data_IF_064468006773
#
_entry.id   IF_064468006773
#
_cell.length_a   1.000
_cell.length_b   1.000
_cell.length_c   1.000
_cell.angle_alpha   90.00
_cell.angle_beta   90.00
_cell.angle_gamma   90.00
#
_symmetry.space_group_name_H-M   'P 1'
#
loop_
_entity.id
_entity.type
_entity.pdbx_description
1 polymer ?
#
# COMPACT_ATOMS: atom_id res chain seq x y z
N UNK A 1 11.82 7.35 -20.94
CA UNK A 1 12.05 5.71 -19.19
C UNK A 1 13.15 4.69 -19.82
N UNK A 2 13.59 4.42 -18.91
CA UNK A 2 14.60 3.08 -18.45
C UNK A 2 13.62 2.16 -18.62
N UNK A 3 14.08 0.99 -19.84
CA UNK A 3 13.13 -0.11 -19.28
C UNK A 3 13.66 -1.42 -18.45
N UNK A 4 13.16 -1.60 -17.91
CA UNK A 4 13.19 -2.59 -16.55
C UNK A 4 13.86 -3.68 -16.67
N UNK A 5 15.05 -4.01 -16.43
CA UNK A 5 16.03 -5.16 -16.98
C UNK A 5 15.28 -6.53 -17.10
N UNK A 6 14.14 -6.55 -15.75
CA UNK A 6 13.33 -7.94 -16.14
C UNK A 6 12.06 -7.70 -15.48
N UNK A 7 11.29 -8.27 -15.87
CA UNK A 7 9.32 -8.15 -15.18
C UNK A 7 9.61 -8.51 -13.84
N UNK A 8 10.05 -9.20 -13.05
CA UNK A 8 10.12 -9.69 -12.02
C UNK A 8 10.68 -8.42 -10.96
N UNK A 9 11.71 -7.97 -11.31
CA UNK A 9 12.13 -6.75 -10.86
C UNK A 9 10.98 -5.24 -11.01
N UNK A 10 10.73 -5.40 -12.04
CA UNK A 10 9.59 -4.14 -12.35
C UNK A 10 8.27 -4.59 -11.21
N UNK A 11 7.95 -6.05 -11.18
CA UNK A 11 6.91 -5.98 -10.46
C UNK A 11 7.24 -5.92 -8.65
N UNK A 12 8.57 -6.03 -8.24
CA UNK A 12 8.63 -5.90 -7.31
C UNK A 12 9.17 -4.38 -6.65
N UNK A 13 9.67 -3.63 -7.69
CA UNK A 13 9.30 -2.37 -7.66
C UNK A 13 8.08 -1.46 -7.73
N UNK A 14 7.48 -2.11 -8.44
CA UNK A 14 5.41 -1.86 -8.48
C UNK A 14 5.06 -2.27 -6.96
N UNK A 15 5.56 -3.09 -6.32
CA UNK A 15 5.38 -3.81 -4.94
C UNK A 15 5.46 -2.92 -3.81
N UNK A 16 6.97 -2.46 -3.71
CA UNK A 16 7.55 -1.70 -2.78
C UNK A 16 6.93 -0.45 -2.96
N UNK A 17 6.85 0.37 -3.94
CA UNK A 17 5.68 1.35 -3.99
C UNK A 17 4.11 1.05 -3.59
N UNK A 18 3.70 -0.15 -3.64
CA UNK A 18 2.26 -0.22 -3.17
C UNK A 18 2.40 -0.12 -2.07
N UNK A 19 3.32 -0.80 -1.15
CA UNK A 19 3.25 -1.59 0.12
C UNK A 19 4.01 -0.14 0.63
N UNK A 20 3.37 0.80 1.27
CA UNK A 20 3.91 2.23 2.19
C UNK A 20 4.36 1.80 3.55
N UNK A 21 4.84 2.27 4.80
CA UNK A 21 4.83 2.78 6.06
C UNK A 21 3.76 2.71 6.25
N UNK A 22 2.76 3.76 5.81
CA UNK A 22 1.35 3.92 6.38
C UNK A 22 0.55 2.68 6.17
N UNK A 23 0.71 1.64 4.66
CA UNK A 23 0.15 0.46 4.69
C UNK A 23 0.00 -0.27 5.95
N UNK A 24 1.51 -0.56 6.08
CA UNK A 24 1.99 -1.93 7.50
C UNK A 24 1.57 -1.28 8.46
N UNK A 25 1.49 0.29 9.34
CA UNK A 25 1.45 0.62 10.24
C UNK A 25 -0.15 1.00 10.48
N UNK A 26 0.21 1.70 9.46
CA UNK A 26 -2.05 2.22 9.22
C UNK A 26 -3.05 1.30 9.67
N UNK A 27 -2.80 0.48 8.43
CA UNK A 27 -3.92 -0.53 8.79
C UNK A 27 -3.53 -1.44 9.37
N UNK A 28 -2.02 -2.07 9.62
CA UNK A 28 -1.98 -3.22 10.51
C UNK A 28 -2.41 -2.53 11.89
N UNK A 29 -2.44 -0.90 12.50
CA UNK A 29 -2.71 -0.46 13.47
C UNK A 29 -4.49 -0.46 13.94
N UNK A 30 -4.75 -0.11 12.30
CA UNK A 30 -6.54 -0.40 12.43
C UNK A 30 -7.17 -1.58 12.26
N UNK A 31 -6.43 -2.94 12.09
CA UNK A 31 -6.60 -4.18 12.10
C UNK A 31 -6.71 -4.30 13.26
N UNK A 32 -5.77 -4.35 14.20
CA UNK A 32 -5.48 -4.67 15.30
C UNK A 32 -6.71 -3.55 16.34
N UNK A 33 -6.82 -2.71 15.93
CA UNK A 33 -8.04 -2.11 16.77
C UNK A 33 -9.81 -2.41 16.10
N UNK A 34 -9.62 -2.52 15.51
CA UNK A 34 -11.16 -3.33 14.48
C UNK A 34 -11.51 -4.70 14.38
N UNK A 35 -10.09 -5.26 13.82
CA UNK A 35 -10.37 -6.86 13.85
C UNK A 35 -10.05 -7.14 12.48
N UNK A 36 -11.17 -8.25 12.31
CA UNK A 36 -11.01 -9.19 10.73
C UNK A 36 -11.44 -8.73 9.84
N UNK A 37 -12.40 -7.77 9.90
CA UNK A 37 -12.75 -6.85 8.94
C UNK A 37 -12.16 -6.05 7.97
N UNK A 38 -11.00 -5.50 8.57
CA UNK A 38 -9.75 -5.08 7.97
C UNK A 38 -9.15 -6.01 6.62
N UNK A 39 -8.59 -7.01 7.03
CA UNK A 39 -7.94 -8.21 6.16
C UNK A 39 -8.59 -8.23 5.37
N UNK A 40 -9.52 -9.13 5.48
CA UNK A 40 -11.02 -9.53 4.69
C UNK A 40 -11.41 -8.47 3.63
N UNK A 41 -11.35 -6.74 3.97
CA UNK A 41 -11.89 -6.02 3.15
C UNK A 41 -10.07 -5.58 1.94
N UNK A 42 -8.59 -5.72 2.59
CA UNK A 42 -7.97 -5.54 1.99
C UNK A 42 -7.66 -6.73 0.93
N UNK A 43 -7.67 -7.88 1.31
CA UNK A 43 -8.14 -8.93 -0.03
C UNK A 43 -8.70 -8.99 -0.80
N UNK A 44 -9.89 -8.97 -1.30
CA UNK A 44 -10.85 -8.86 -2.14
C UNK A 44 -10.54 -7.85 -2.68
N UNK A 45 -10.51 -6.40 -2.31
CA UNK A 45 -11.04 -4.91 -3.24
C UNK A 45 -9.49 -4.47 -3.61
N UNK A 46 -8.61 -4.51 -2.99
CA UNK A 46 -7.54 -3.93 -2.88
C UNK A 46 -6.37 -5.13 -3.33
N UNK A 47 -6.09 -6.45 -3.41
CA UNK A 47 -5.92 -6.83 -3.83
C UNK A 47 -6.20 -7.53 -5.49
N UNK A 48 -7.48 -7.84 -5.35
CA UNK A 48 -8.28 -8.08 -6.71
C UNK A 48 -8.59 -6.63 -7.47
N UNK A 49 -9.02 -5.51 -7.07
CA UNK A 49 -8.83 -4.49 -8.22
C UNK A 49 -8.04 -4.27 -8.59
N UNK A 50 -6.51 -4.11 -7.97
CA UNK A 50 -5.52 -3.74 -8.75
C UNK A 50 -4.91 -4.70 -9.10
N UNK A 51 -4.84 -5.84 -9.21
CA UNK A 51 -4.26 -6.70 -9.82
C UNK A 51 -5.56 -7.04 -11.23
N UNK A 52 -6.76 -6.89 -11.00
CA UNK A 52 -7.42 -6.50 -12.79
C UNK A 52 -6.69 -5.35 -13.13
N UNK A 53 -6.81 -3.98 -12.47
CA UNK A 53 -5.85 -2.87 -13.10
C UNK A 53 -4.99 -3.16 -13.68
N UNK A 54 -3.50 -4.41 -13.00
CA UNK A 54 -2.91 -4.25 -14.07
C UNK A 54 -2.76 -5.20 -14.99
N UNK A 55 -3.72 -6.05 -14.81
CA UNK A 55 -3.37 -7.00 -16.34
C UNK A 55 -4.52 -6.28 -17.63
N UNK A 56 -5.55 -5.40 -16.92
CA UNK A 56 -6.01 -5.35 -18.16
C UNK A 56 -5.76 -3.75 -18.39
N UNK A 57 -5.83 -2.77 -17.79
CA UNK A 57 -5.50 -1.63 -17.99
C UNK A 57 -3.85 -1.37 -18.56
N UNK A 58 -3.30 -1.76 -17.57
CA UNK A 58 -1.96 -1.28 -17.57
C UNK A 58 -1.12 -1.97 -19.10
N UNK A 59 -1.50 -3.02 -19.84
CA UNK A 59 -1.27 -3.08 -20.86
C UNK A 59 -1.73 -1.88 -22.14
N UNK A 60 -2.85 -0.91 -21.84
CA UNK A 60 -3.24 0.04 -22.85
C UNK A 60 -2.83 1.08 -22.21
N UNK A 61 -2.14 1.62 -21.34
CA UNK A 61 -1.31 2.25 -20.34
C UNK A 61 0.00 2.61 -21.28
N UNK A 62 0.43 1.19 -21.40
CA UNK A 62 1.91 0.88 -21.73
C UNK A 62 1.97 1.05 -23.69
N UNK A 63 0.87 0.73 -23.98
CA UNK A 63 0.52 0.38 -25.67
C UNK A 63 0.27 2.18 -26.16
N UNK A 64 -0.43 2.83 -25.17
CA UNK A 64 -0.52 4.42 -25.30
C UNK A 64 0.87 5.03 -25.35
N UNK A 65 1.50 4.71 -24.71
CA UNK A 65 2.63 5.35 -24.27
C UNK A 65 4.14 5.10 -25.15
N UNK A 66 3.56 3.57 -25.82
CA UNK A 66 4.44 3.28 -26.89
C UNK A 66 4.60 4.16 -27.84
N UNK A 67 3.56 4.62 -28.25
CA UNK A 67 3.13 5.52 -29.16
C UNK A 67 3.14 7.04 -29.07
N UNK A 68 3.22 7.34 -27.69
CA UNK A 68 3.44 8.39 -27.34
C UNK A 68 4.86 9.28 -26.51
N UNK A 69 5.30 8.49 -26.64
CA UNK A 69 6.64 8.96 -25.83
C UNK A 69 6.98 9.45 -24.73
N UNK A 70 6.07 9.44 -23.96
CA UNK A 70 5.89 10.54 -22.83
C UNK A 70 6.94 9.97 -21.68
N UNK A 71 7.58 10.94 -21.20
CA UNK A 71 8.78 10.55 -19.77
C UNK A 71 7.72 10.22 -18.61
N UNK A 72 6.57 11.09 -18.37
CA UNK A 72 5.50 10.63 -17.57
C UNK A 72 4.12 10.66 -17.58
N UNK A 73 3.77 9.99 -16.82
CA UNK A 73 2.17 9.41 -16.84
C UNK A 73 1.03 10.88 -17.31
N UNK A 74 1.53 11.94 -16.52
CA UNK A 74 0.67 12.95 -16.26
C UNK A 74 0.70 14.17 -17.95
N UNK A 75 1.93 13.80 -18.62
CA UNK A 75 2.92 14.24 -20.26
C UNK A 75 2.23 13.24 -20.84
N UNK A 76 1.98 12.19 -20.91
CA UNK A 76 1.01 10.98 -21.17
C UNK A 76 -0.44 11.33 -22.04
N UNK A 77 -1.25 11.63 -20.41
CA UNK A 77 -2.69 12.01 -20.45
C UNK A 77 -2.37 13.62 -21.84
N UNK A 78 -2.08 14.38 -21.03
CA UNK A 78 -1.86 15.68 -22.05
C UNK A 78 -1.86 15.66 -23.84
N UNK A 79 -0.55 14.60 -23.92
CA UNK A 79 -0.46 14.15 -25.33
C UNK A 79 -1.25 13.67 -26.15
N UNK A 80 -2.06 12.96 -25.10
CA UNK A 80 -2.97 11.87 -25.54
C UNK A 80 -4.40 12.80 -26.40
N UNK A 81 -4.74 13.60 -25.28
CA UNK A 81 -5.52 14.39 -25.32
C UNK A 81 -5.12 15.63 -26.54
N UNK A 82 -4.02 15.91 -26.81
CA UNK A 82 -3.79 16.84 -27.40
C UNK A 82 -4.17 18.64 -26.83
N UNK A 83 -4.11 17.94 -25.61
CA UNK A 83 -4.55 19.47 -24.89
C UNK A 83 -3.52 19.70 -23.58
N UNK A 84 -2.50 20.11 -23.62
CA UNK A 84 -1.34 21.17 -22.89
C UNK A 84 -1.97 21.12 -21.37
N UNK A 85 -2.76 22.15 -21.43
CA UNK A 85 -3.50 22.44 -20.37
C UNK A 85 -4.01 21.42 -19.43
N UNK A 86 -4.40 19.90 -19.78
CA UNK A 86 -4.68 19.06 -19.02
C UNK A 86 -3.11 18.39 -18.25
N UNK A 87 -2.37 18.59 -18.84
CA UNK A 87 -1.32 18.20 -18.22
C UNK A 87 -0.60 19.32 -17.14
N UNK A 88 -0.78 20.50 -17.23
CA UNK A 88 -0.61 21.69 -16.41
C UNK A 88 -1.48 21.71 -15.16
N UNK A 89 -2.86 21.44 -15.13
CA UNK A 89 -3.91 21.46 -14.22
C UNK A 89 -3.30 20.00 -13.45
N UNK A 90 -3.07 18.43 -14.10
CA UNK A 90 -2.98 17.06 -13.67
C UNK A 90 -1.82 17.43 -12.44
N UNK A 91 -0.63 18.54 -13.21
CA UNK A 91 0.67 18.46 -12.25
C UNK A 91 0.82 19.49 -11.34
N UNK A 92 -0.41 20.59 -11.39
CA UNK A 92 -0.44 21.31 -10.18
C UNK A 92 -1.63 20.55 -9.08
N UNK A 93 -2.26 19.71 -9.34
CA UNK A 93 -3.07 19.30 -8.70
C UNK A 93 -1.90 17.90 -7.62
N UNK A 94 -1.68 17.54 -8.64
CA UNK A 94 -0.21 16.72 -8.26
C UNK A 94 0.59 16.70 -7.04
N UNK A 95 1.22 18.16 -7.36
CA UNK A 95 2.17 18.77 -6.69
C UNK A 95 1.46 19.41 -5.89
N UNK A 96 0.20 19.53 -5.50
CA UNK A 96 -0.78 20.37 -4.32
C UNK A 96 -1.22 19.09 -3.18
N UNK A 97 -1.50 17.82 -4.10
CA UNK A 97 -1.88 17.02 -3.02
C UNK A 97 -0.87 16.07 -2.67
N UNK A 98 0.25 15.54 -3.21
CA UNK A 98 1.25 14.23 -2.98
C UNK A 98 1.57 14.87 -2.14
N UNK A 99 1.94 16.30 -1.42
CA UNK A 99 2.68 16.00 -0.01
C UNK A 99 1.53 15.67 1.33
N UNK A 100 0.56 15.66 1.10
CA UNK A 100 -0.14 15.16 2.19
C UNK A 100 -0.24 13.69 2.39
N UNK A 101 -0.02 12.68 1.04
CA UNK A 101 0.43 11.47 0.63
C UNK A 101 1.83 11.41 1.69
N UNK A 102 2.69 11.90 1.60
CA UNK A 102 4.19 11.94 1.84
C UNK A 102 4.17 12.09 3.31
N UNK A 103 3.37 13.07 4.02
CA UNK A 103 3.38 13.17 5.34
C UNK A 103 2.55 12.11 6.27
N UNK A 104 1.98 11.12 5.24
CA UNK A 104 1.35 10.00 6.00
C UNK A 104 2.23 9.02 6.38
N UNK A 105 2.92 8.87 5.29
CA UNK A 105 4.21 7.95 4.90
C UNK A 105 5.38 8.20 6.22
N UNK A 106 5.70 9.65 5.92
CA UNK A 106 7.05 10.30 6.93
C UNK A 106 6.38 10.13 8.47
N UNK A 107 4.99 10.00 8.87
CA UNK A 107 4.44 9.80 10.16
C UNK A 107 4.67 8.47 10.68
N UNK A 108 4.06 7.39 9.74
CA UNK A 108 4.82 5.82 9.74
C UNK A 108 5.97 5.48 10.06
N UNK A 109 7.45 6.49 9.68
CA UNK A 109 8.71 6.46 9.46
C UNK A 109 9.17 6.61 11.03
N UNK A 110 8.55 8.20 10.84
CA UNK A 110 8.87 8.49 12.28
C UNK A 110 8.62 8.35 13.67
N UNK A 111 7.27 7.82 13.40
CA UNK A 111 6.67 6.58 15.00
C UNK A 111 7.51 5.44 14.61
N UNK A 112 7.91 4.28 14.02
CA UNK A 112 9.25 3.36 13.65
C UNK A 112 10.33 3.82 14.33
N UNK A 113 10.68 4.63 13.89
CA UNK A 113 12.15 5.20 14.31
C UNK A 113 12.02 5.35 15.73
N UNK A 114 11.36 6.10 16.08
CA UNK A 114 11.04 6.97 17.14
C UNK A 114 10.62 5.48 18.74
N UNK A 115 10.12 5.05 18.38
CA UNK A 115 9.45 3.66 18.91
C UNK A 115 11.04 2.52 19.36
N UNK A 116 11.60 1.99 18.26
CA UNK A 116 13.16 1.50 18.37
C UNK A 116 14.17 2.32 18.68
N UNK A 117 14.21 3.00 18.66
CA UNK A 117 15.67 4.02 18.82
C UNK A 117 15.53 5.57 19.97
N UNK A 118 14.34 5.39 20.42
CA UNK A 118 14.13 6.75 21.32
C UNK A 118 14.65 8.02 20.83
N UNK A 119 14.99 8.21 19.44
CA UNK A 119 15.17 9.21 19.02
C UNK A 119 13.61 10.06 18.59
N UNK A 120 13.82 11.67 19.19
CA UNK A 120 12.80 12.05 18.48
C UNK A 120 11.76 12.42 17.61
N UNK A 121 10.49 12.45 17.59
CA UNK A 121 9.96 12.28 16.01
C UNK A 121 10.09 13.55 15.21
N UNK A 122 10.77 14.42 15.85
CA UNK A 122 10.91 15.09 14.20
C UNK A 122 11.98 15.41 14.31
N UNK A 123 13.22 14.68 14.92
CA UNK A 123 14.89 14.53 14.53
C UNK A 123 14.77 12.80 13.52
N UNK A 124 13.56 12.36 13.89
CA UNK A 124 13.74 11.19 13.37
C UNK A 124 13.11 11.22 11.32
N UNK A 125 12.35 12.20 11.63
CA UNK A 125 11.35 12.20 10.22
C UNK A 125 12.83 13.03 9.51
N UNK A 126 13.26 14.28 9.94
CA UNK A 126 14.16 14.83 9.31
C UNK A 126 15.25 14.03 8.52
N UNK A 127 15.87 13.39 9.52
CA UNK A 127 16.98 12.77 9.35
C UNK A 127 17.11 11.34 7.92
N UNK A 128 15.32 10.90 8.19
CA UNK A 128 15.10 9.74 7.44
C UNK A 128 14.67 10.89 5.43
N UNK A 129 14.19 12.10 6.25
CA UNK A 129 13.79 12.91 5.01
C UNK A 129 15.29 13.18 3.98
N UNK A 130 15.79 13.99 5.07
CA UNK A 130 17.31 14.28 3.97
C UNK A 130 18.03 12.70 3.52
N UNK A 131 17.96 11.78 3.71
CA UNK A 131 18.61 10.23 3.58
C UNK A 131 18.01 9.64 1.94
N UNK A 132 16.53 10.04 2.31
CA UNK A 132 15.86 9.93 1.08
C UNK A 132 16.00 10.72 -0.33
N UNK A 133 16.01 11.97 0.11
CA UNK A 133 16.59 13.30 -0.74
C UNK A 133 17.30 12.82 -1.33
N UNK A 134 18.62 12.71 -0.28
CA UNK A 134 20.39 12.40 -1.19
C UNK A 134 20.22 10.84 -1.71
N UNK A 135 19.02 10.44 -1.85
CA UNK A 135 19.36 9.38 -2.90
C UNK A 135 18.68 9.82 -4.11
N UNK A 136 17.63 10.29 -3.97
CA UNK A 136 16.96 10.53 -5.52
C UNK A 136 17.97 11.41 -6.22
N UNK A 137 17.91 12.51 -5.40
CA UNK A 137 19.28 13.43 -6.19
C UNK A 137 20.39 12.75 -6.73
N UNK A 138 21.02 11.79 -6.51
CA UNK A 138 22.26 11.63 -6.82
C UNK A 138 22.11 9.98 -7.78
N UNK A 139 21.05 9.39 -7.64
CA UNK A 139 20.48 8.25 -8.30
C UNK A 139 19.58 8.39 -8.88
N UNK A 140 18.70 8.95 -9.61
CA UNK A 140 17.94 8.78 -10.84
C UNK A 140 17.04 7.87 -10.39
N UNK A 141 16.21 7.71 -11.88
CA UNK A 141 14.83 7.26 -11.22
C UNK A 141 15.82 5.26 -11.93
N UNK A 142 16.82 5.35 -12.25
CA UNK A 142 17.42 3.79 -12.54
C UNK A 142 17.46 3.45 -11.17
N UNK A 143 18.42 4.19 -9.65
CA UNK A 143 18.72 3.63 -8.75
C UNK A 143 17.08 3.56 -7.98
N UNK A 144 16.29 4.54 -8.17
CA UNK A 144 14.92 4.40 -7.11
C UNK A 144 14.52 2.73 -7.76
N UNK A 145 14.52 2.15 -9.28
CA UNK A 145 14.22 0.86 -9.21
C UNK A 145 14.69 -0.23 -8.59
N UNK A 146 16.03 0.30 -8.84
CA UNK A 146 16.92 -0.72 -7.91
C UNK A 146 16.73 -1.18 -6.01
N UNK A 147 16.94 -0.13 -5.71
CA UNK A 147 16.21 0.04 -4.60
C UNK A 147 14.74 0.37 -3.74
N UNK A 148 13.84 0.07 -4.92
CA UNK A 148 12.64 -0.58 -4.62
C UNK A 148 12.57 -1.67 -4.48
N UNK A 149 13.19 -2.58 -5.43
CA UNK A 149 13.21 -4.37 -5.73
C UNK A 149 13.99 -4.63 -4.85
N UNK A 150 15.23 -3.81 -3.90
CA UNK A 150 15.92 -4.51 -2.53
C UNK A 150 14.88 -4.24 -1.76
N UNK A 151 14.06 -3.19 -1.67
CA UNK A 151 12.71 -2.77 -0.58
C UNK A 151 11.60 -4.28 -0.67
N UNK A 152 11.66 -4.55 -1.61
CA UNK A 152 10.43 -5.28 -1.99
C UNK A 152 10.77 -6.72 -1.40
N UNK A 153 12.15 -6.54 -1.87
CA UNK A 153 12.41 -8.59 -1.04
C UNK A 153 12.66 -8.13 0.45
N UNK A 154 13.01 -6.96 1.07
CA UNK A 154 13.20 -7.22 2.59
C UNK A 154 11.67 -7.18 3.00
N UNK A 155 10.89 -6.57 2.15
CA UNK A 155 9.17 -6.92 2.91
C UNK A 155 9.22 -7.96 2.90
N UNK A 156 8.64 -8.81 2.04
CA UNK A 156 8.73 -10.31 1.58
C UNK A 156 9.09 -11.16 2.71
N UNK A 157 10.47 -10.85 2.74
CA UNK A 157 11.70 -11.48 4.28
C UNK A 157 10.77 -11.28 5.47
N UNK A 158 10.94 -10.25 5.96
CA UNK A 158 10.02 -9.58 6.94
C UNK A 158 8.99 -10.06 6.74
N UNK A 159 7.48 -9.95 6.19
CA UNK A 159 6.56 -10.64 6.32
C UNK A 159 6.67 -12.25 6.43
N UNK A 160 7.39 -13.13 6.31
CA UNK A 160 7.43 -14.84 6.38
C UNK A 160 8.03 -14.58 8.01
N UNK A 161 8.72 -13.50 8.38
CA UNK A 161 9.18 -13.96 9.59
C UNK A 161 8.34 -13.70 10.41
N UNK A 162 7.56 -12.86 10.60
CA UNK A 162 6.36 -11.82 10.82
C UNK A 162 5.24 -13.19 11.37
N UNK A 163 5.06 -13.95 9.90
CA UNK A 163 4.24 -14.83 9.73
C UNK A 163 4.73 -15.64 10.19
N UNK A 164 5.74 -16.58 10.43
CA UNK A 164 6.11 -17.46 11.44
C UNK A 164 6.14 -17.59 12.80
N UNK A 165 6.24 -15.94 13.32
CA UNK A 165 6.26 -15.59 14.78
C UNK A 165 4.87 -16.30 14.96
N UNK A 166 3.71 -15.05 14.26
CA UNK A 166 2.51 -15.20 14.66
C UNK A 166 1.90 -16.40 14.70
N UNK A 167 2.56 -17.63 14.01
CA UNK A 167 1.60 -18.90 13.97
C UNK A 167 2.59 -19.99 14.92
N UNK A 168 3.92 -19.94 15.16
CA UNK A 168 4.59 -20.80 16.22
C UNK A 168 4.62 -20.01 17.28
N UNK A 169 4.76 -18.80 17.42
CA UNK A 169 4.25 -18.37 19.02
C UNK A 169 3.18 -17.58 19.30
N UNK A 170 2.25 -16.90 18.51
CA UNK A 170 1.43 -16.14 19.11
C UNK A 170 0.46 -17.05 19.29
N UNK A 171 0.12 -17.79 18.24
CA UNK A 171 -0.89 -19.11 18.04
C UNK A 171 -0.97 -20.24 18.83
N UNK A 172 0.05 -20.40 19.47
CA UNK A 172 0.26 -21.25 20.10
C UNK A 172 0.32 -20.86 21.93
N UNK A 173 0.03 -19.62 22.38
CA UNK A 173 -0.34 -19.15 23.54
C UNK A 173 -1.93 -19.71 24.10
N UNK A 174 -1.93 -20.09 25.41
CA UNK A 174 -3.73 -20.52 25.71
C UNK A 174 -4.16 -19.98 25.51
N UNK A 175 -5.62 -20.52 25.04
CA UNK A 175 -6.35 -19.14 25.56
C UNK A 175 -6.46 -18.20 23.83
N UNK A 176 -5.55 -18.45 23.05
CA UNK A 176 -4.99 -17.17 22.14
C UNK A 176 -6.33 -17.05 21.11
N UNK A 177 -7.34 -18.13 20.75
CA UNK A 177 -8.18 -17.87 20.20
C UNK A 177 -9.46 -18.28 20.57
N UNK A 178 -9.69 -17.72 22.06
CA UNK A 178 -10.92 -17.60 22.78
C UNK A 178 -10.80 -16.08 23.46
N UNK A 179 -9.42 -15.33 22.69
CA UNK A 179 -9.56 -14.21 22.99
C UNK A 179 -10.05 -13.50 21.56
N UNK A 180 -9.21 -14.21 20.44
CA UNK A 180 -9.78 -13.56 19.49
C UNK A 180 -10.98 -13.64 18.62
N UNK A 181 -11.94 -14.59 19.23
CA UNK A 181 -13.43 -15.33 18.46
C UNK A 181 -14.32 -15.06 19.93
N UNK A 182 -15.79 -14.37 19.63
CA UNK A 182 -16.27 -15.24 20.47
C UNK A 182 -17.09 -13.74 21.76
N UNK A 183 -17.23 -14.29 22.78
CA UNK A 183 -17.42 -12.92 24.06
C UNK A 183 -16.08 -12.23 24.11
N UNK A 184 -15.21 -12.46 24.34
CA UNK A 184 -13.99 -11.69 24.58
C UNK A 184 -13.20 -10.83 23.80
N UNK A 185 -14.00 -11.24 22.50
CA UNK A 185 -14.07 -10.15 20.84
C UNK A 185 -15.25 -9.17 20.80
N UNK A 186 -15.71 -8.61 21.64
CA UNK A 186 -17.03 -8.22 21.48
C UNK A 186 -16.72 -7.07 21.74
N UNK A 187 -17.50 -5.75 21.27
CA UNK A 187 -16.84 -4.47 21.52
C UNK A 187 -18.06 -3.87 22.60
N UNK A 188 -17.65 -3.44 23.86
CA UNK A 188 -18.31 -3.09 24.80
C UNK A 188 -19.68 -1.96 24.57
N UNK A 189 -20.92 -1.91 24.64
CA UNK A 189 -21.69 -0.65 24.38
C UNK A 189 -21.67 0.41 24.41
N UNK A 190 -20.99 0.89 25.11
CA UNK A 190 -20.16 2.11 25.68
C UNK A 190 -19.04 2.62 24.91
N UNK A 191 -18.71 1.87 23.84
CA UNK A 191 -17.18 2.29 23.32
C UNK A 191 -17.64 2.85 21.94
N UNK A 192 -16.19 3.77 22.17
CA UNK A 192 -16.18 4.61 20.64
C UNK A 192 -16.43 3.34 19.11
N UNK A 193 -16.04 2.20 18.99
CA UNK A 193 -16.23 1.55 18.55
C UNK A 193 -17.62 0.92 18.27
N UNK A 194 -18.13 0.34 19.09
CA UNK A 194 -19.43 0.07 18.84
C UNK A 194 -20.66 1.21 18.38
N UNK A 195 -20.27 2.17 19.00
CA UNK A 195 -20.91 3.64 17.93
C UNK A 195 -20.88 3.91 16.70
N UNK A 196 -19.47 3.12 16.15
CA UNK A 196 -19.10 3.11 14.82
C UNK A 196 -20.03 1.82 14.42
N UNK A 197 -20.42 0.99 14.49
CA UNK A 197 -20.99 -0.04 14.37
C UNK A 197 -20.50 -1.09 14.24
N UNK A 198 -19.18 -1.64 14.99
CA UNK A 198 -17.99 -2.38 15.70
C UNK A 198 -19.10 -3.32 16.65
N UNK A 199 -19.64 -4.53 16.73
CA UNK A 199 -19.71 -5.14 17.69
C UNK A 199 -18.47 -6.01 18.40
N UNK A 200 -18.01 -6.61 17.21
CA UNK A 200 -16.73 -7.13 17.64
C UNK A 200 -15.76 -7.65 16.48
N UNK A 201 -14.58 -7.84 16.76
CA UNK A 201 -13.17 -7.82 16.50
C UNK A 201 -13.33 -9.38 15.04
N UNK A 202 -14.63 -10.29 14.83
CA UNK A 202 -14.24 -11.13 14.29
C UNK A 202 -16.01 -10.64 13.56
N UNK A 203 -16.28 -9.56 13.95
CA UNK A 203 -17.74 -9.36 12.68
C UNK A 203 -17.36 -7.96 11.63
N UNK A 204 -18.31 -7.82 10.81
CA UNK A 204 -18.27 -6.85 9.96
C UNK A 204 -19.46 -5.87 10.74
N UNK A 205 -18.39 -4.93 10.29
CA UNK A 205 -19.79 -3.60 10.80
C UNK A 205 -21.22 -3.40 10.56
N UNK A 206 -22.11 -3.03 11.41
CA UNK A 206 -23.59 -3.40 11.07
C UNK A 206 -24.30 -2.44 9.86
N UNK A 207 -24.54 -3.23 8.99
CA UNK A 207 -25.02 -2.23 7.79
C UNK A 207 -25.67 -0.72 7.96
N UNK A 208 -24.90 0.18 6.96
CA UNK A 208 -24.99 1.27 6.73
C UNK A 208 -24.69 2.18 7.99
N UNK A 209 -24.06 1.29 9.10
CA UNK A 209 -23.29 1.95 10.09
C UNK A 209 -22.37 3.32 9.53
N UNK A 210 -21.81 3.98 10.61
CA UNK A 210 -20.38 4.91 10.34
C UNK A 210 -19.35 4.07 9.66
N UNK A 211 -18.95 2.95 10.35
CA UNK A 211 -17.80 2.01 10.59
C UNK A 211 -17.98 1.23 8.88
N UNK A 212 -19.02 0.36 8.73
CA UNK A 212 -19.98 0.12 7.52
C UNK A 212 -19.36 0.87 6.52
N UNK A 213 -19.72 2.32 6.47
CA UNK A 213 -19.66 2.95 5.64
C UNK A 213 -17.94 3.62 5.29
N UNK A 214 -17.26 3.74 6.31
CA UNK A 214 -16.00 3.84 6.17
C UNK A 214 -15.41 2.44 5.54
N UNK A 215 -15.52 1.36 5.97
CA UNK A 215 -14.44 0.12 5.00
C UNK A 215 -15.14 0.32 3.99
N UNK A 216 -16.39 -0.10 3.79
CA UNK A 216 -17.05 0.11 2.41
C UNK A 216 -16.58 1.66 1.21
N UNK A 217 -16.78 2.84 1.44
CA UNK A 217 -16.51 3.37 0.50
C UNK A 217 -14.68 3.82 0.66
N UNK A 218 -14.37 3.40 2.11
CA UNK A 218 -12.70 4.25 1.84
C UNK A 218 -11.74 2.58 1.40
N UNK A 219 -12.18 1.59 1.96
CA UNK A 219 -11.24 0.70 1.88
C UNK A 219 -10.99 -0.10 0.47
N UNK A 220 -12.50 -0.21 0.41
CA UNK A 220 -12.87 -0.77 -1.28
C UNK A 220 -12.95 -0.41 -2.05
N UNK A 221 -13.21 1.34 -2.50
CA UNK A 221 -13.43 1.75 -3.37
C UNK A 221 -12.58 2.75 -3.29
N UNK A 222 -12.21 3.55 -2.91
CA UNK A 222 -11.49 5.05 -2.72
C UNK A 222 -10.24 4.61 -2.65
N UNK A 223 -8.71 3.90 -1.97
CA UNK A 223 -8.37 3.88 -1.47
C UNK A 223 -7.43 3.08 -3.01
N UNK A 224 -8.08 2.19 -3.20
CA UNK A 224 -7.58 0.86 -4.29
C UNK A 224 -7.56 1.76 -5.46
N UNK A 225 -8.84 2.64 -6.01
CA UNK A 225 -9.23 3.13 -7.18
C UNK A 225 -7.72 4.34 -7.83
N UNK A 226 -7.40 5.19 -5.81
CA UNK A 226 -7.15 6.38 -5.99
C UNK A 226 -5.48 5.77 -5.94
N UNK A 227 -4.83 4.58 -5.70
CA UNK A 227 -3.87 3.84 -5.51
C UNK A 227 -3.91 3.62 -7.43
N UNK A 228 -4.78 3.11 -7.80
CA UNK A 228 -4.37 2.44 -9.51
C UNK A 228 -4.01 3.69 -10.63
N UNK A 229 -4.45 5.20 -10.10
CA UNK A 229 -4.49 6.44 -10.97
C UNK A 229 -3.16 7.06 -10.20
N UNK A 230 -2.50 6.77 -9.27
CA UNK A 230 -0.73 7.69 -8.73
C UNK A 230 -0.30 7.44 -10.24
N UNK A 231 0.36 8.65 -10.17
CA UNK A 231 1.70 8.99 -11.53
C UNK A 231 2.69 8.18 -11.15
N UNK A 232 3.42 7.43 -9.93
CA UNK A 232 4.45 6.66 -9.32
C UNK A 232 3.75 5.27 -10.07
N UNK A 233 2.95 4.92 -9.84
CA UNK A 233 2.55 2.79 -9.96
C UNK A 233 2.38 3.21 -11.39
N UNK A 234 1.70 4.16 -12.15
CA UNK A 234 1.45 4.42 -13.47
C UNK A 234 2.65 4.56 -14.16
N UNK A 235 3.41 4.75 -14.08
CA UNK A 235 4.68 5.36 -14.29
C UNK A 235 5.66 3.94 -14.89
N UNK A 236 5.76 3.02 -13.51
CA UNK A 236 6.39 1.94 -13.82
C UNK A 236 5.56 0.97 -14.47
N UNK A 237 4.01 0.95 -15.21
CA UNK A 237 3.27 0.16 -16.13
C UNK A 237 3.96 0.72 -17.59
N UNK A 238 4.25 2.17 -17.80
CA UNK A 238 5.43 2.62 -19.06
C UNK A 238 6.56 1.99 -19.23
N UNK A 239 7.00 1.35 -18.01
CA UNK A 239 8.45 1.07 -18.20
C UNK A 239 8.52 -0.53 -18.52
N UNK A 240 7.12 -1.48 -18.89
CA UNK A 240 7.30 -2.35 -19.17
C UNK A 240 7.23 -2.68 -20.38
N UNK A 241 8.80 -4.05 -20.47
CA UNK A 241 9.07 -4.63 -21.57
C UNK A 241 7.69 -4.80 -23.05
N UNK A 242 7.23 -5.51 -22.06
CA UNK A 242 6.08 -6.24 -23.31
C UNK A 242 4.71 -6.39 -22.75
N UNK A 243 3.52 -6.93 -23.51
CA UNK A 243 1.93 -6.97 -22.87
C UNK A 243 2.35 -7.89 -21.46
N UNK A 244 3.14 -8.67 -21.76
CA UNK A 244 3.19 -10.42 -21.19
C UNK A 244 3.26 -10.16 -19.93
N UNK A 245 4.65 -9.05 -19.80
CA UNK A 245 4.92 -8.50 -18.26
C UNK A 245 4.43 -8.07 -17.71
N UNK A 246 2.49 -7.97 -17.81
CA UNK A 246 1.69 -7.53 -17.20
C UNK A 246 0.93 -8.14 -15.83
N UNK A 247 0.95 -9.70 -16.38
CA UNK A 247 0.80 -10.87 -15.54
C UNK A 247 1.74 -11.05 -14.24
N UNK A 248 2.92 -11.28 -14.59
CA UNK A 248 4.04 -11.10 -13.62
C UNK A 248 3.98 -9.74 -12.92
N UNK A 249 4.27 -8.66 -13.35
CA UNK A 249 4.09 -7.54 -12.71
C UNK A 249 2.77 -7.70 -11.66
N UNK A 250 1.99 -8.11 -11.92
CA UNK A 250 0.45 -8.09 -10.85
C UNK A 250 0.80 -8.98 -10.05
N UNK A 251 1.20 -10.42 -10.67
CA UNK A 251 1.49 -11.42 -9.66
C UNK A 251 2.50 -11.12 -8.45
N UNK A 252 3.57 -10.32 -8.73
CA UNK A 252 4.89 -10.13 -7.63
C UNK A 252 4.93 -8.43 -6.97
N UNK A 253 4.19 -7.61 -8.03
CA UNK A 253 3.73 -6.51 -7.56
C UNK A 253 2.61 -6.16 -6.85
N UNK A 254 1.57 -7.33 -7.00
CA UNK A 254 0.49 -6.97 -6.07
C UNK A 254 0.05 -8.34 -5.58
N UNK A 255 -0.33 -9.10 -5.93
CA UNK A 255 -0.11 -10.51 -5.38
C UNK A 255 0.39 -10.55 -3.72
N UNK A 256 1.91 -11.04 -3.95
CA UNK A 256 2.66 -10.78 -2.76
C UNK A 256 2.54 -9.76 -2.22
N UNK A 257 3.21 -8.62 -2.46
CA UNK A 257 3.06 -7.52 -1.18
C UNK A 257 1.52 -7.42 -0.40
N UNK A 258 -0.02 -7.70 -1.85
CA UNK A 258 -1.11 -7.66 -0.50
C UNK A 258 -1.18 -8.68 0.37
N UNK A 259 -0.46 -10.12 -0.15
CA UNK A 259 -0.15 -10.87 1.27
C UNK A 259 0.38 -10.67 2.42
N UNK A 260 1.90 -9.92 2.56
CA UNK A 260 2.50 -9.41 3.28
C UNK A 260 1.49 -8.54 3.69
N UNK A 261 0.79 -7.97 3.29
CA UNK A 261 0.17 -6.40 4.32
C UNK A 261 -1.13 -7.13 4.92
N UNK A 262 -1.41 -8.28 4.58
CA UNK A 262 -2.55 -9.20 5.68
C UNK A 262 -1.79 -9.91 6.59
N UNK A 263 -0.26 -10.17 6.43
CA UNK A 263 0.17 -11.15 7.22
C UNK A 263 0.23 -9.40 8.73
N UNK A 264 1.22 -8.42 7.97
CA UNK A 264 1.65 -7.71 9.33
C UNK A 264 -0.24 -7.13 9.62
N UNK A 265 -1.52 -7.13 9.23
CA UNK A 265 -2.59 -6.80 9.99
C UNK A 265 -2.76 -8.16 11.00
N UNK A 266 -2.78 -9.54 10.42
CA UNK A 266 -2.91 -10.87 10.94
C UNK A 266 -1.76 -10.56 12.18
N UNK A 267 -1.08 -10.13 12.24
CA UNK A 267 0.04 -10.08 13.59
C UNK A 267 -0.37 -9.05 14.50
N UNK A 268 -1.04 -7.70 14.27
CA UNK A 268 -1.24 -6.97 14.92
C UNK A 268 -2.42 -7.19 16.04
N UNK A 269 -3.83 -7.90 15.10
CA UNK A 269 -4.61 -8.56 15.53
C UNK A 269 -4.27 -10.12 16.37
N UNK A 270 -3.20 -10.47 16.65
CA UNK A 270 -2.82 -11.49 17.37
C UNK A 270 -1.66 -10.97 18.74
N UNK A 271 -1.65 -9.35 18.27
CA UNK A 271 -0.72 -8.96 19.72
C UNK A 271 -1.98 -8.06 20.86
N UNK A 272 -3.26 -8.56 20.68
CA UNK A 272 -4.05 -8.04 21.32
C UNK A 272 -4.44 -9.35 22.43
#
# INVERSE_FOLDING_TARGET
LPTSDSNISLGLSYGATLISTSAIIGFGGLAGWIGFSIPLTMIIPFVGLIYIATVYIGPKVWKANKKIKAKTYIEMIGKHYNTPMISKLLALITVGLIPFYCVAVLIGVGKFITTFTGIEFVHAVIGFSLLVFGTIVYGGMSSVLKNDMIQGIIVILGSLIVLSITVFVHMQVPGFWDNLVGAWAAVPEGDGLYKLGFTGFDTWPEFWSRGWLMITTLLVFTIPVGLITLPQLQTRWMMAKDDKSFKTIASWGVIIPGLAIVTFMLAAISAN
#
